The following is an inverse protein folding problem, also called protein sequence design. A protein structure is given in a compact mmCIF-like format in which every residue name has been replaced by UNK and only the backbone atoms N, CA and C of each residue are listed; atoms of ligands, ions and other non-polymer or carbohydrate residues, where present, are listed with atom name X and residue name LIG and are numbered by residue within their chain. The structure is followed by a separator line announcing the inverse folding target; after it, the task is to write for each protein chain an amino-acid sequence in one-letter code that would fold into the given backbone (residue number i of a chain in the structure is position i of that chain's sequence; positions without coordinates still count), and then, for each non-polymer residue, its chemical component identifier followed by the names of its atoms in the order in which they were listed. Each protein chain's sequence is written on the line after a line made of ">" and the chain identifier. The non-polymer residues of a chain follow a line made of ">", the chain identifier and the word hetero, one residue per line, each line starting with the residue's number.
data_IF_700164880957
#
_entry.id   IF_700164880957
#
_cell.length_a   1.000
_cell.length_b   1.000
_cell.length_c   1.000
_cell.angle_alpha   90.00
_cell.angle_beta   90.00
_cell.angle_gamma   90.00
#
_symmetry.space_group_name_H-M   'P 1'
#
loop_
_entity.id
_entity.type
_entity.pdbx_description
1 polymer ?
#
# COMPACT_ATOMS: atom_id res chain seq x y z
N UNK A 1 0.94 6.45 16.71
CA UNK A 1 -0.37 5.79 17.26
C UNK A 1 -0.69 6.02 18.84
N UNK A 2 -0.41 5.67 20.47
CA UNK A 2 -0.71 6.10 21.23
C UNK A 2 -0.86 7.59 21.76
N UNK A 3 0.00 8.27 21.68
CA UNK A 3 0.12 9.62 22.13
C UNK A 3 -1.17 10.57 21.21
N UNK A 4 -1.27 10.09 20.05
CA UNK A 4 -2.18 10.83 18.91
C UNK A 4 -3.81 10.36 18.92
N UNK A 5 -3.65 9.18 19.40
CA UNK A 5 -5.23 8.34 19.05
C UNK A 5 -5.80 8.71 20.47
N UNK A 6 -4.95 8.59 22.18
CA UNK A 6 -5.06 8.51 23.46
C UNK A 6 -6.42 7.37 23.57
N UNK A 7 -7.39 7.97 24.36
CA UNK A 7 -8.49 6.95 25.23
C UNK A 7 -9.39 5.87 24.33
N UNK A 8 -9.12 6.59 22.71
CA UNK A 8 -9.65 6.19 21.54
C UNK A 8 -9.03 4.56 21.11
N UNK A 9 -7.61 5.25 22.05
CA UNK A 9 -7.15 3.54 21.57
C UNK A 9 -7.28 2.69 22.64
N UNK A 10 -8.23 1.43 21.99
CA UNK A 10 -8.20 0.27 23.46
C UNK A 10 -6.31 -0.20 23.94
N UNK A 11 -6.97 -0.92 25.40
CA UNK A 11 -5.94 -1.18 26.18
C UNK A 11 -5.68 -2.88 26.05
N UNK A 12 -4.86 -3.43 25.45
CA UNK A 12 -4.85 -4.88 25.75
C UNK A 12 -4.32 -5.03 27.57
N UNK A 13 -5.18 -6.18 28.12
CA UNK A 13 -4.58 -6.80 28.91
C UNK A 13 -3.56 -7.61 29.18
N UNK A 14 -2.96 -8.25 29.91
CA UNK A 14 -1.50 -8.99 29.50
C UNK A 14 -2.33 -10.35 29.11
N UNK A 15 -2.98 -10.68 29.23
CA UNK A 15 -3.44 -12.09 28.62
C UNK A 15 -3.83 -11.90 27.05
N UNK A 16 -4.24 -11.12 26.67
CA UNK A 16 -4.44 -10.73 25.00
C UNK A 16 -3.06 -10.56 24.65
N UNK A 17 -2.23 -9.49 25.40
CA UNK A 17 -0.54 -9.02 24.66
C UNK A 17 0.29 -10.77 24.73
N UNK A 18 -0.20 -11.71 25.69
CA UNK A 18 0.01 -12.88 25.15
C UNK A 18 -0.01 -13.60 24.20
N UNK A 19 -1.75 -13.27 24.15
CA UNK A 19 -2.18 -14.03 23.06
C UNK A 19 -1.43 -13.42 21.56
N UNK A 20 -1.55 -12.31 21.52
CA UNK A 20 -1.09 -11.67 20.09
C UNK A 20 0.36 -11.80 19.78
N UNK A 21 1.15 -11.99 20.86
CA UNK A 21 2.88 -11.90 20.76
C UNK A 21 2.66 -13.21 19.71
N UNK A 22 3.62 -13.12 18.65
CA UNK A 22 3.79 -13.99 18.09
C UNK A 22 3.01 -15.03 17.04
N UNK A 23 1.22 -14.88 17.03
CA UNK A 23 0.20 -15.22 16.61
C UNK A 23 0.22 -15.38 15.06
N UNK A 24 1.22 -15.58 14.47
CA UNK A 24 1.69 -15.33 13.30
C UNK A 24 2.37 -16.39 12.45
N UNK A 25 2.12 -17.19 11.65
CA UNK A 25 2.96 -18.29 10.67
C UNK A 25 3.91 -17.47 9.78
N UNK A 26 3.02 -16.90 9.20
CA UNK A 26 3.87 -15.93 7.73
C UNK A 26 2.65 -14.45 7.98
N UNK A 27 3.43 -13.52 7.06
CA UNK A 27 2.38 -12.49 6.81
C UNK A 27 1.96 -12.55 5.14
N UNK A 28 0.63 -12.09 5.10
CA UNK A 28 0.08 -11.75 3.50
C UNK A 28 0.53 -10.65 3.51
N UNK A 29 0.63 -9.35 2.20
CA UNK A 29 0.42 -8.88 1.57
C UNK A 29 -0.31 -8.05 0.62
N UNK A 30 -0.72 -7.32 0.41
CA UNK A 30 -1.74 -6.61 -0.45
C UNK A 30 -1.39 -5.88 -1.10
N UNK A 31 -0.11 -5.36 -1.97
CA UNK A 31 0.36 -4.29 -2.85
C UNK A 31 -0.33 -4.05 -4.28
N UNK A 32 -0.17 -2.80 -4.50
CA UNK A 32 -1.27 -2.26 -5.71
C UNK A 32 -0.26 -0.55 -5.81
N UNK A 33 0.32 0.03 -5.22
CA UNK A 33 0.57 1.29 -4.80
C UNK A 33 1.43 1.59 -3.75
N UNK A 34 2.20 2.65 -4.15
CA UNK A 34 2.59 3.74 -2.93
C UNK A 34 2.19 5.30 -2.95
N UNK A 35 2.26 6.15 -2.17
CA UNK A 35 2.41 7.47 -2.07
C UNK A 35 3.08 7.97 -1.85
N UNK A 36 3.28 9.61 -1.66
CA UNK A 36 4.29 10.54 -1.57
C UNK A 36 3.44 10.78 0.27
N UNK A 37 3.97 11.15 1.62
CA UNK A 37 3.64 11.97 2.30
C UNK A 37 4.12 12.97 2.99
N UNK A 38 3.79 13.65 3.30
CA UNK A 38 3.49 14.90 3.49
C UNK A 38 3.17 15.34 5.32
N UNK A 39 3.77 15.62 6.17
CA UNK A 39 3.65 16.11 7.40
C UNK A 39 2.54 17.26 7.27
N UNK A 40 1.63 17.22 8.01
CA UNK A 40 0.51 18.27 8.64
C UNK A 40 0.42 18.92 9.73
N UNK A 41 1.16 19.76 10.48
CA UNK A 41 1.74 20.78 11.67
C UNK A 41 0.02 20.16 12.65
N UNK A 42 0.05 19.99 13.80
CA UNK A 42 -1.04 19.55 14.92
C UNK A 42 -1.94 20.51 14.66
N UNK A 43 -1.60 21.68 14.76
CA UNK A 43 -2.33 23.19 14.71
C UNK A 43 -3.03 23.52 13.01
N UNK A 44 -2.45 22.72 12.12
CA UNK A 44 -2.80 22.90 11.22
C UNK A 44 -4.09 21.81 10.47
N UNK A 45 -4.37 21.01 11.67
CA UNK A 45 -5.27 19.77 11.44
C UNK A 45 -6.50 20.16 11.08
N UNK A 46 -7.18 19.76 9.76
CA UNK A 46 -8.17 20.42 9.70
C UNK A 46 -9.44 19.05 9.19
N UNK A 47 -10.67 19.17 10.01
CA UNK A 47 -11.80 17.99 9.84
C UNK A 47 -11.68 17.82 11.49
N UNK A 48 -12.63 16.63 11.70
CA UNK A 48 -12.64 16.00 13.26
C UNK A 48 -11.45 15.39 13.29
N UNK A 49 -11.53 14.83 14.86
CA UNK A 49 -10.61 14.10 15.08
C UNK A 49 -11.46 12.93 15.11
N UNK A 50 -10.67 12.02 13.87
CA UNK A 50 -11.06 10.53 13.40
C UNK A 50 -9.84 9.47 13.17
N UNK A 51 -10.45 8.35 13.03
CA UNK A 51 -9.26 7.55 12.42
C UNK A 51 -8.39 7.91 11.12
N UNK A 52 -9.01 8.76 10.26
CA UNK A 52 -8.72 9.33 9.15
C UNK A 52 -7.39 10.56 9.03
N UNK A 53 -7.67 11.26 10.24
CA UNK A 53 -6.86 12.85 10.84
C UNK A 53 -6.14 12.48 11.64
N UNK A 54 -5.93 11.17 12.41
CA UNK A 54 -5.23 10.33 13.57
C UNK A 54 -3.65 10.90 12.72
N UNK A 55 -3.20 10.44 11.65
CA UNK A 55 -2.05 10.14 11.05
C UNK A 55 -1.14 11.78 11.01
N UNK A 56 -2.11 12.79 10.86
CA UNK A 56 -1.49 13.95 10.76
C UNK A 56 -0.42 14.06 9.11
N UNK A 57 -1.18 13.42 8.02
CA UNK A 57 -0.64 12.98 7.24
C UNK A 57 -1.24 13.47 5.88
N UNK A 58 -0.48 14.31 5.08
CA UNK A 58 -1.36 14.66 3.56
C UNK A 58 -0.62 13.12 2.38
N UNK A 59 -1.81 12.45 1.89
CA UNK A 59 -0.93 11.66 0.64
C UNK A 59 -1.09 12.16 0.04
N UNK A 60 -0.04 11.83 -1.35
CA UNK A 60 0.01 12.44 -2.95
C UNK A 60 0.55 11.48 -3.63
N UNK A 61 0.27 11.01 -4.82
CA UNK A 61 1.00 10.58 -5.77
C UNK A 61 1.72 11.42 -6.46
N UNK A 62 2.06 13.34 -6.44
CA UNK A 62 3.23 13.89 -6.79
C UNK A 62 3.77 14.75 -6.17
N UNK A 63 5.09 14.76 -6.28
CA UNK A 63 6.02 15.69 -5.81
C UNK A 63 6.66 15.99 -6.53
N UNK A 64 6.72 17.78 -6.44
CA UNK A 64 7.14 18.68 -6.99
C UNK A 64 6.42 18.38 -8.85
N UNK A 65 5.20 18.25 -8.70
CA UNK A 65 4.58 18.19 -10.17
C UNK A 65 4.59 16.89 -10.95
N UNK A 66 5.71 15.98 -10.45
CA UNK A 66 5.89 14.74 -11.07
C UNK A 66 5.31 13.14 -10.18
N UNK A 67 3.99 12.85 -11.23
CA UNK A 67 3.73 11.73 -10.18
C UNK A 67 4.90 10.72 -9.92
N UNK A 68 4.34 9.67 -9.06
CA UNK A 68 5.42 8.51 -8.73
C UNK A 68 5.59 7.60 -9.62
N UNK A 69 4.84 7.28 -10.55
CA UNK A 69 4.12 6.00 -11.65
C UNK A 69 3.53 6.30 -12.40
N UNK A 70 2.77 5.79 -13.35
CA UNK A 70 1.66 5.45 -14.49
C UNK A 70 0.41 5.49 -13.35
N UNK A 71 -0.37 6.52 -13.34
CA UNK A 71 -1.60 6.35 -12.86
C UNK A 71 -2.66 4.70 -13.69
N UNK A 72 -3.25 4.16 -12.39
CA UNK A 72 -4.36 3.03 -13.43
C UNK A 72 -5.49 3.93 -13.73
N UNK A 73 -6.06 3.55 -15.26
CA UNK A 73 -7.51 4.09 -15.43
C UNK A 73 -8.60 2.96 -14.98
N UNK A 74 -9.20 3.77 -14.62
CA UNK A 74 -10.98 3.02 -13.60
C UNK A 74 -10.65 3.38 -11.95
N UNK A 75 -9.24 3.53 -11.78
CA UNK A 75 -9.50 4.08 -10.02
C UNK A 75 -8.71 5.41 -9.94
N UNK A 76 -9.06 5.80 -8.79
CA UNK A 76 -7.84 7.23 -8.30
C UNK A 76 -6.78 6.82 -7.44
N UNK A 77 -6.64 5.66 -6.68
CA UNK A 77 -5.82 5.41 -6.09
C UNK A 77 -4.17 4.78 -6.40
N UNK A 78 -5.03 4.33 -7.15
CA UNK A 78 -3.42 3.19 -7.81
C UNK A 78 -2.62 3.94 -9.07
N UNK A 79 -1.82 3.69 -8.52
CA UNK A 79 -0.06 4.51 -9.38
C UNK A 79 0.80 3.50 -9.61
N UNK A 80 1.18 3.05 -10.62
CA UNK A 80 1.99 1.82 -10.94
C UNK A 80 3.75 2.38 -10.07
N UNK A 81 3.93 1.74 -9.41
CA UNK A 81 5.25 1.80 -8.67
C UNK A 81 5.69 0.36 -7.91
N UNK A 82 6.49 -0.58 -8.92
CA UNK A 82 6.95 -1.71 -8.79
C UNK A 82 8.41 -1.51 -7.59
N UNK A 83 8.87 -0.44 -7.51
CA UNK A 83 9.89 -0.39 -6.40
C UNK A 83 9.64 -0.26 -5.35
N UNK A 84 8.05 0.42 -4.84
CA UNK A 84 7.35 0.58 -3.95
C UNK A 84 7.76 -1.07 -3.05
N UNK A 85 6.78 -2.05 -3.81
CA UNK A 85 6.38 -3.52 -3.44
C UNK A 85 8.00 -3.96 -2.89
N UNK A 86 9.07 -4.13 -3.71
CA UNK A 86 10.66 -4.63 -3.10
C UNK A 86 10.87 -3.47 -1.62
N UNK A 87 10.19 -2.05 -1.57
CA UNK A 87 10.80 -1.68 -0.36
C UNK A 87 9.98 -1.77 0.75
N UNK A 88 8.75 -2.29 0.51
CA UNK A 88 7.56 -2.70 2.01
C UNK A 88 7.99 -4.42 2.47
N UNK A 89 8.35 -5.27 1.12
CA UNK A 89 9.37 -6.43 1.55
C UNK A 89 10.10 -6.31 2.49
N UNK A 90 11.27 -5.61 1.99
CA UNK A 90 12.73 -5.22 2.44
C UNK A 90 12.44 -4.43 4.28
N UNK A 91 11.32 -3.45 3.89
CA UNK A 91 10.93 -2.92 4.97
C UNK A 91 10.31 -3.88 6.32
N UNK A 92 9.39 -5.24 5.82
CA UNK A 92 9.18 -6.10 6.76
C UNK A 92 9.74 -6.82 7.14
N UNK A 93 10.91 -7.50 6.90
CA UNK A 93 11.78 -8.42 6.72
C UNK A 93 12.73 -7.35 7.96
N UNK A 94 13.31 -6.27 7.74
CA UNK A 94 14.31 -5.22 8.71
C UNK A 94 13.60 -5.31 10.04
N UNK A 95 12.37 -4.81 9.96
CA UNK A 95 11.42 -4.48 11.24
C UNK A 95 10.41 -5.33 11.89
N UNK A 96 9.97 -6.41 11.00
CA UNK A 96 9.30 -7.34 11.97
C UNK A 96 10.19 -8.67 11.79
N UNK A 97 11.14 -9.15 11.98
CA UNK A 97 11.86 -10.22 12.47
C UNK A 97 11.73 -11.40 11.09
N UNK A 98 11.63 -10.88 9.38
CA UNK A 98 11.93 -11.42 8.78
C UNK A 98 10.64 -12.90 8.66
N UNK A 99 9.68 -12.37 8.50
CA UNK A 99 8.63 -13.42 8.43
C UNK A 99 8.31 -14.19 7.51
N UNK A 100 7.88 -15.07 7.22
CA UNK A 100 7.62 -16.03 6.03
C UNK A 100 6.11 -15.03 5.24
N UNK A 101 6.61 -14.46 3.97
CA UNK A 101 5.93 -13.68 3.43
C UNK A 101 5.49 -14.04 2.15
N UNK A 102 4.07 -13.73 1.91
CA UNK A 102 3.33 -14.39 1.28
C UNK A 102 2.60 -12.70 -0.27
N UNK A 103 2.72 -12.82 -1.34
CA UNK A 103 2.46 -11.26 -1.87
C UNK A 103 0.97 -12.39 -2.31
N UNK A 104 -0.24 -11.61 -1.22
CA UNK A 104 -1.37 -11.99 -1.54
C UNK A 104 -2.31 -11.05 -2.63
N UNK A 105 -2.23 -10.46 -2.61
CA UNK A 105 -2.47 -8.92 -4.24
C UNK A 105 -1.70 -8.27 -4.44
N UNK A 106 -1.61 -8.33 -5.92
CA UNK A 106 -0.87 -7.46 -6.70
C UNK A 106 -2.03 -6.95 -8.05
N UNK A 107 -1.94 -6.15 -8.74
CA UNK A 107 -2.78 -5.73 -9.75
C UNK A 107 -2.86 -4.18 -10.38
N UNK A 108 -3.85 -4.48 -11.54
CA UNK A 108 -3.91 -2.82 -12.08
C UNK A 108 -5.42 -3.11 -12.61
N UNK A 109 -6.10 -1.68 -12.27
CA UNK A 109 -7.73 -2.19 -13.20
C UNK A 109 -7.58 -1.38 -14.49
N UNK A 110 -8.07 -1.53 -15.21
CA UNK A 110 -8.84 -0.91 -16.68
C UNK A 110 -9.43 0.23 -16.29
N UNK A 111 -9.69 1.14 -17.61
CA UNK A 111 -11.15 2.11 -17.68
C UNK A 111 -12.00 1.34 -18.05
N UNK A 112 -13.05 2.62 -17.91
CA UNK A 112 -14.59 1.78 -18.02
C UNK A 112 -14.47 0.83 -19.75
N UNK A 113 -14.80 -0.38 -19.90
CA UNK A 113 -15.08 -1.48 -20.48
C UNK A 113 -16.55 -1.91 -21.02
N UNK A 114 -17.14 -0.89 -20.77
CA UNK A 114 -18.91 -0.96 -20.69
C UNK A 114 -19.00 -0.90 -22.84
N UNK A 115 -19.34 -1.86 -23.29
CA UNK A 115 -19.42 -1.55 -24.32
C UNK A 115 -17.91 -1.99 -25.38
N UNK A 116 -17.12 -2.38 -25.25
CA UNK A 116 -15.66 -2.50 -25.58
C UNK A 116 -16.18 -3.70 -26.28
N UNK A 117 -15.73 -3.97 -27.78
CA UNK A 117 -15.75 -5.19 -28.37
C UNK A 117 -14.68 -6.28 -27.91
N UNK A 118 -15.05 -7.57 -27.38
CA UNK A 118 -14.18 -8.57 -27.03
C UNK A 118 -12.77 -8.09 -27.38
N UNK A 119 -12.44 -8.29 -28.56
CA UNK A 119 -10.87 -8.67 -28.98
C UNK A 119 -10.27 -7.31 -28.69
N UNK A 120 -10.75 -6.22 -28.31
CA UNK A 120 -10.25 -5.08 -27.41
C UNK A 120 -10.07 -5.12 -26.18
N UNK A 121 -11.04 -5.89 -25.39
CA UNK A 121 -10.82 -5.77 -24.09
C UNK A 121 -9.78 -7.01 -23.69
N UNK A 122 -9.60 -7.82 -24.27
CA UNK A 122 -8.41 -8.98 -24.57
C UNK A 122 -7.26 -8.36 -24.30
N UNK A 123 -6.83 -7.31 -25.21
CA UNK A 123 -5.67 -6.41 -25.75
C UNK A 123 -5.27 -5.51 -24.47
N UNK A 124 -4.79 -5.71 -23.59
CA UNK A 124 -4.39 -5.41 -22.18
C UNK A 124 -3.00 -5.11 -21.71
N UNK A 125 -1.98 -4.86 -22.37
CA UNK A 125 -0.88 -4.46 -22.43
C UNK A 125 -0.31 -3.68 -21.08
N UNK A 126 -1.42 -2.96 -20.76
CA UNK A 126 -0.64 -1.98 -19.68
C UNK A 126 -0.85 -2.95 -18.44
N UNK A 127 -1.91 -3.98 -18.52
CA UNK A 127 -1.64 -4.76 -17.45
C UNK A 127 -0.46 -5.84 -17.22
N UNK A 128 -0.21 -6.46 -18.34
CA UNK A 128 1.02 -7.18 -18.72
C UNK A 128 2.03 -6.42 -18.28
N UNK A 129 2.11 -5.43 -18.84
CA UNK A 129 3.44 -4.14 -18.09
C UNK A 129 3.55 -4.09 -16.69
N UNK A 130 2.31 -3.65 -16.01
CA UNK A 130 2.55 -3.93 -14.56
C UNK A 130 2.66 -5.07 -13.86
N UNK A 131 2.19 -6.32 -13.93
CA UNK A 131 2.43 -7.38 -13.38
C UNK A 131 4.21 -7.99 -13.91
N UNK A 132 4.43 -8.00 -15.43
CA UNK A 132 5.94 -8.30 -15.62
C UNK A 132 6.50 -7.09 -14.62
N UNK A 133 6.70 -5.65 -14.52
CA UNK A 133 7.66 -5.25 -13.80
C UNK A 133 7.88 -5.30 -12.41
N UNK A 134 6.04 -5.69 -11.85
CA UNK A 134 6.43 -6.06 -10.27
C UNK A 134 7.11 -7.49 -10.07
N UNK A 135 6.38 -8.31 -10.96
CA UNK A 135 7.55 -9.64 -10.73
C UNK A 135 8.94 -9.58 -11.15
N UNK A 136 9.51 -9.03 -12.09
CA UNK A 136 11.13 -8.84 -12.59
C UNK A 136 11.60 -8.13 -10.92
N UNK A 137 11.39 -7.19 -10.54
CA UNK A 137 11.45 -6.33 -9.44
C UNK A 137 11.34 -7.27 -7.65
N UNK A 138 10.05 -7.96 -7.26
CA UNK A 138 10.65 -9.32 -6.66
C UNK A 138 11.59 -9.94 -6.96
N UNK A 139 11.77 -11.03 -8.29
CA UNK A 139 12.47 -11.59 -8.41
C UNK A 139 14.17 -10.70 -8.01
N UNK A 140 14.48 -10.16 -8.48
CA UNK A 140 15.83 -9.50 -8.20
C UNK A 140 16.20 -9.11 -6.91
N UNK A 141 15.06 -8.68 -6.22
CA UNK A 141 15.13 -8.74 -4.01
C UNK A 141 15.10 -9.95 -3.97
N UNK A 142 15.37 -11.24 -4.61
CA UNK A 142 14.95 -12.63 -3.53
C UNK A 142 16.65 -12.68 -3.65
N UNK A 143 17.55 -12.46 -4.06
CA UNK A 143 19.48 -12.32 -3.91
C UNK A 143 19.56 -12.03 -2.74
#
# INVERSE_FOLDING_TARGET
>A
MRSMVKDRLPTFTAEEKEMMKGSLDFIGINYYSTQYARNIPENEREGAISYSTDSLVNETASRDGVLIGPKAEGIEWIYRYPDGLVQILGHVKQKYQNPKIYITENGVTEGNVEGRPLPKALNDPHRIDCLKQHLARVLQSMK
#
